data_IF_521208382388
#
_entry.id   IF_521208382388
#
_cell.length_a   1.000
_cell.length_b   1.000
_cell.length_c   1.000
_cell.angle_alpha   90.00
_cell.angle_beta   90.00
_cell.angle_gamma   90.00
#
_symmetry.space_group_name_H-M   'P 1'
#
loop_
_entity.id
_entity.type
_entity.pdbx_description
1 polymer ?
#
# COMPACT_ATOMS: atom_id res chain seq x y z
N UNK A 1 18.41 -27.48 -20.26
CA UNK A 1 18.29 -25.86 -19.71
C UNK A 1 16.56 -25.85 -19.68
N UNK A 2 16.50 -25.46 -18.45
CA UNK A 2 14.60 -25.29 -18.26
C UNK A 2 13.83 -24.98 -18.73
N UNK A 3 12.66 -25.40 -19.33
CA UNK A 3 11.69 -24.84 -20.45
C UNK A 3 10.32 -24.36 -19.64
N UNK A 4 9.92 -23.58 -20.21
CA UNK A 4 8.38 -23.17 -19.92
C UNK A 4 7.45 -23.99 -19.56
N UNK A 5 7.64 -25.51 -20.04
CA UNK A 5 6.97 -26.41 -19.63
C UNK A 5 7.72 -27.15 -18.61
N UNK A 6 8.39 -26.41 -18.12
CA UNK A 6 8.95 -27.35 -16.68
C UNK A 6 8.38 -26.68 -15.13
N UNK A 7 7.89 -25.43 -14.90
CA UNK A 7 6.91 -24.58 -14.55
C UNK A 7 6.13 -25.89 -13.76
N UNK A 8 5.65 -26.22 -12.37
CA UNK A 8 4.96 -26.46 -11.28
C UNK A 8 4.25 -25.69 -10.65
N UNK A 9 3.26 -25.77 -9.81
CA UNK A 9 2.16 -24.87 -8.74
C UNK A 9 1.91 -25.99 -8.12
N UNK A 10 2.45 -25.46 -6.89
CA UNK A 10 1.84 -26.47 -5.57
C UNK A 10 0.74 -25.48 -4.49
N UNK A 11 0.29 -25.83 -4.04
CA UNK A 11 -0.44 -25.10 -3.24
C UNK A 11 -0.58 -26.47 -1.61
N UNK A 12 -0.27 -25.74 -0.67
CA UNK A 12 0.08 -26.57 0.75
C UNK A 12 -1.09 -25.72 2.10
N UNK A 13 -1.55 -26.23 2.37
CA UNK A 13 -2.65 -25.69 3.52
C UNK A 13 -1.65 -25.89 4.74
N UNK A 14 -1.11 -25.00 5.63
CA UNK A 14 -0.19 -24.99 6.51
C UNK A 14 -0.74 -25.63 8.36
N UNK A 15 -2.36 -25.84 8.20
CA UNK A 15 -3.32 -26.00 8.92
C UNK A 15 -4.27 -27.06 8.53
N UNK A 16 -4.08 -28.14 8.83
CA UNK A 16 -5.17 -29.84 8.56
C UNK A 16 -4.27 -30.14 7.98
N UNK A 17 -5.20 -31.52 6.88
CA UNK A 17 -4.43 -32.02 6.28
C UNK A 17 -4.90 -32.55 4.64
N UNK A 18 -5.74 -31.55 4.30
CA UNK A 18 -6.52 -31.35 2.55
C UNK A 18 -5.58 -31.22 1.82
N UNK A 19 -5.22 -32.05 0.97
CA UNK A 19 -4.44 -32.04 0.02
C UNK A 19 -5.20 -31.64 -1.40
N UNK A 20 -4.18 -30.45 -2.24
CA UNK A 20 -4.58 -29.86 -3.14
C UNK A 20 -3.44 -29.65 -4.39
N UNK A 21 -4.25 -30.10 -5.18
CA UNK A 21 -3.99 -29.38 -6.60
C UNK A 21 -4.08 -28.56 -7.23
N UNK A 22 -2.81 -27.83 -8.07
CA UNK A 22 -3.48 -26.29 -8.12
C UNK A 22 -3.64 -26.79 -9.79
N UNK A 23 -4.74 -25.85 -10.40
CA UNK A 23 -5.35 -26.24 -12.25
C UNK A 23 -5.25 -24.82 -12.40
N UNK A 24 -5.13 -23.67 -11.86
CA UNK A 24 -4.89 -22.04 -12.11
C UNK A 24 -4.77 -21.34 -11.42
N UNK A 25 -4.18 -20.38 -11.45
CA UNK A 25 -3.96 -19.38 -10.72
C UNK A 25 -3.71 -17.50 -11.27
N UNK A 26 -4.17 -16.82 -10.44
CA UNK A 26 -4.12 -15.39 -10.74
C UNK A 26 -3.44 -14.81 -9.48
N UNK A 27 -1.95 -14.31 -10.00
CA UNK A 27 -1.32 -13.25 -8.63
C UNK A 27 -1.09 -12.17 -9.10
N UNK A 28 -2.29 -10.98 -7.98
CA UNK A 28 -2.60 -9.69 -8.24
C UNK A 28 -1.76 -9.32 -7.56
N UNK A 29 -0.40 -8.27 -7.99
CA UNK A 29 0.25 -7.80 -6.67
C UNK A 29 1.03 -6.09 -7.37
N UNK A 30 1.30 -5.41 -6.00
CA UNK A 30 1.21 -3.70 -6.57
C UNK A 30 2.21 -2.93 -5.15
N UNK A 31 3.06 -2.20 -5.54
CA UNK A 31 3.86 -1.35 -4.42
C UNK A 31 2.41 -0.90 -3.73
N UNK A 32 2.42 -0.60 -2.44
CA UNK A 32 1.16 0.21 -1.51
C UNK A 32 -0.21 -0.46 -1.71
N UNK A 33 -0.25 -1.77 -2.35
CA UNK A 33 -1.34 -2.74 -2.53
C UNK A 33 -0.80 -3.89 -1.32
N UNK A 34 -2.13 -4.44 -1.18
CA UNK A 34 -2.11 -5.50 -0.65
C UNK A 34 -2.04 -7.07 -2.05
N UNK A 35 -1.77 -8.05 -1.93
CA UNK A 35 -1.67 -8.86 -2.72
C UNK A 35 -3.31 -10.12 -2.81
N UNK A 36 -3.13 -9.62 -3.84
CA UNK A 36 -4.42 -11.37 -3.79
C UNK A 36 -4.27 -12.38 -4.97
N UNK A 37 -4.16 -13.72 -4.09
CA UNK A 37 -3.77 -14.51 -5.15
C UNK A 37 -5.15 -15.69 -5.57
N UNK A 38 -5.59 -15.50 -6.53
CA UNK A 38 -6.70 -16.49 -6.74
C UNK A 38 -6.21 -17.41 -7.65
N UNK A 39 -7.23 -18.65 -6.91
CA UNK A 39 -6.74 -20.33 -7.09
C UNK A 39 -7.98 -21.01 -7.23
N UNK A 40 -7.64 -21.90 -8.71
CA UNK A 40 -8.51 -22.82 -8.66
C UNK A 40 -7.91 -24.13 -8.17
N UNK A 41 -8.52 -25.23 -7.70
CA UNK A 41 -7.69 -26.11 -7.19
C UNK A 41 -8.75 -27.23 -7.43
N UNK A 42 -8.05 -28.42 -7.49
CA UNK A 42 -8.30 -29.90 -7.23
C UNK A 42 -8.33 -30.60 -6.18
N UNK A 43 -9.10 -31.40 -5.68
CA UNK A 43 -9.02 -32.29 -4.24
C UNK A 43 -9.89 -33.49 -4.57
N UNK A 44 -9.57 -34.89 -4.05
CA UNK A 44 -10.25 -35.92 -4.02
C UNK A 44 -10.94 -35.87 -3.23
N UNK A 45 -11.02 -35.05 -2.00
CA UNK A 45 -12.00 -35.13 -0.85
C UNK A 45 -12.75 -34.07 -1.19
N UNK A 46 -14.30 -34.38 -0.70
CA UNK A 46 -15.29 -33.63 -0.86
C UNK A 46 -16.04 -33.10 0.05
N UNK A 47 -15.85 -33.86 1.17
CA UNK A 47 -16.26 -32.91 2.73
C UNK A 47 -15.03 -32.19 3.62
N UNK A 48 -14.19 -31.61 2.46
CA UNK A 48 -13.34 -30.28 3.45
C UNK A 48 -13.64 -29.24 4.45
N UNK A 49 -13.13 -29.55 5.57
CA UNK A 49 -13.67 -28.58 6.52
C UNK A 49 -13.13 -27.04 6.00
N UNK A 50 -14.13 -26.74 5.88
CA UNK A 50 -13.44 -25.10 5.75
C UNK A 50 -12.46 -24.03 6.71
N UNK A 51 -13.23 -24.58 8.29
CA UNK A 51 -12.47 -24.16 9.62
C UNK A 51 -11.49 -24.27 9.60
N UNK A 52 -10.43 -25.06 8.66
CA UNK A 52 -8.65 -25.45 8.42
C UNK A 52 -8.46 -24.59 7.71
N UNK A 53 -8.97 -23.91 6.84
CA UNK A 53 -8.52 -23.25 5.84
C UNK A 53 -8.85 -21.81 5.77
N UNK A 54 -10.01 -21.30 6.44
CA UNK A 54 -10.92 -19.90 6.28
C UNK A 54 -9.68 -18.86 7.33
N UNK A 55 -8.81 -18.03 7.36
CA UNK A 55 -8.09 -17.18 8.35
C UNK A 55 -7.27 -18.27 8.69
N UNK A 56 -6.70 -18.82 7.84
CA UNK A 56 -5.58 -19.62 7.96
C UNK A 56 -4.34 -19.67 6.94
N UNK A 57 -3.19 -19.86 7.44
CA UNK A 57 -1.87 -19.92 6.67
C UNK A 57 -1.51 -21.11 5.07
N UNK A 58 -1.32 -20.16 3.98
CA UNK A 58 -1.42 -20.91 3.14
C UNK A 58 0.39 -20.90 2.43
N UNK A 59 0.86 -21.66 1.95
CA UNK A 59 1.69 -21.80 1.11
C UNK A 59 1.26 -21.96 -0.52
N UNK A 60 1.40 -21.02 -1.58
CA UNK A 60 1.61 -21.41 -2.81
C UNK A 60 2.69 -21.29 -3.55
N UNK A 61 3.38 -22.53 -4.51
CA UNK A 61 4.82 -22.14 -4.99
C UNK A 61 4.67 -22.22 -6.15
N UNK A 62 5.64 -21.67 -7.21
CA UNK A 62 6.10 -21.86 -8.11
C UNK A 62 7.43 -22.51 -8.37
N UNK A 63 7.33 -23.64 -8.69
CA UNK A 63 8.81 -24.94 -8.93
C UNK A 63 8.74 -24.91 -10.71
N UNK A 64 10.25 -24.89 -11.19
CA UNK A 64 10.89 -24.70 -11.99
C UNK A 64 11.75 -26.23 -11.81
N UNK A 65 11.15 -27.55 -12.65
CA UNK A 65 11.57 -28.61 -12.26
C UNK A 65 10.89 -29.06 -10.69
N UNK A 66 11.98 -29.35 -9.73
CA UNK A 66 12.12 -29.87 -8.51
C UNK A 66 11.66 -28.79 -7.42
N UNK A 67 12.65 -27.84 -8.16
CA UNK A 67 13.57 -26.37 -7.82
C UNK A 67 12.35 -24.90 -7.56
N UNK A 68 12.00 -24.83 -6.00
CA UNK A 68 10.82 -23.44 -5.91
C UNK A 68 11.83 -22.20 -6.48
N UNK A 69 11.32 -21.30 -7.04
CA UNK A 69 11.63 -20.52 -7.98
C UNK A 69 10.80 -19.13 -7.16
N UNK A 70 9.68 -19.10 -6.63
CA UNK A 70 8.80 -18.41 -6.71
C UNK A 70 8.02 -18.65 -4.92
N UNK A 71 7.46 -17.87 -3.78
CA UNK A 71 7.23 -18.92 -2.37
C UNK A 71 5.62 -17.21 -3.15
N UNK A 72 4.52 -17.55 -2.24
CA UNK A 72 3.22 -16.78 -2.03
C UNK A 72 3.19 -17.54 -0.74
N UNK A 73 3.10 -17.04 0.46
CA UNK A 73 2.72 -16.96 1.93
C UNK A 73 1.50 -15.88 1.82
N UNK A 74 0.48 -16.65 2.60
CA UNK A 74 -0.74 -16.03 2.94
C UNK A 74 -1.61 -16.43 3.53
N UNK A 75 -2.61 -15.69 3.82
CA UNK A 75 -4.58 -15.95 4.81
C UNK A 75 -5.14 -16.28 3.49
N UNK A 76 -5.61 -17.68 3.72
CA UNK A 76 -7.38 -17.60 2.86
C UNK A 76 -8.51 -16.86 3.29
N UNK A 77 -8.61 -15.96 2.80
CA UNK A 77 -9.68 -14.95 3.07
C UNK A 77 -11.34 -15.60 2.15
N UNK A 78 -11.43 -16.12 1.21
CA UNK A 78 -12.38 -16.78 0.75
C UNK A 78 -11.81 -18.49 0.27
N UNK A 79 -12.70 -19.34 0.71
CA UNK A 79 -13.07 -20.60 0.24
C UNK A 79 -13.98 -21.03 -0.33
N UNK A 80 -14.30 -21.43 -1.11
CA UNK A 80 -15.67 -22.63 -2.01
C UNK A 80 -15.51 -23.59 -2.88
N UNK A 81 -16.39 -24.48 -2.66
CA UNK A 81 -16.47 -25.65 -3.27
C UNK A 81 -17.05 -25.68 -4.58
N UNK A 82 -16.62 -25.76 -5.60
CA UNK A 82 -17.18 -25.58 -6.59
C UNK A 82 -18.26 -27.20 -7.24
N UNK A 83 -17.98 -27.23 -8.58
CA UNK A 83 -18.32 -29.12 -9.15
C UNK A 83 -17.75 -29.76 -8.80
N UNK A 84 -17.88 -31.11 -8.06
CA UNK A 84 -17.63 -32.14 -7.68
C UNK A 84 -18.43 -33.49 -8.97
N UNK A 85 -17.31 -33.99 -9.69
CA UNK A 85 -16.96 -35.00 -10.40
C UNK A 85 -17.65 -36.52 -9.76
N UNK A 86 -16.73 -37.39 -11.12
CA UNK A 86 -16.82 -38.78 -9.89
C UNK A 86 -16.04 -38.88 -8.79
N UNK A 87 -14.48 -37.89 -9.08
CA UNK A 87 -13.39 -38.63 -8.42
C UNK A 87 -12.99 -37.51 -7.78
N UNK A 88 -13.21 -35.86 -8.11
CA UNK A 88 -11.81 -34.69 -7.93
C UNK A 88 -13.45 -33.97 -7.86
N UNK A 89 -13.06 -32.85 -6.89
CA UNK A 89 -14.08 -31.90 -6.63
C UNK A 89 -13.55 -30.80 -6.21
N UNK A 90 -13.61 -29.61 -7.37
CA UNK A 90 -13.56 -28.19 -7.85
C UNK A 90 -13.41 -27.33 -6.48
N UNK A 91 -12.26 -26.69 -6.13
CA UNK A 91 -12.68 -25.56 -5.23
C UNK A 91 -12.07 -24.11 -5.47
N UNK A 92 -12.16 -23.53 -4.91
CA UNK A 92 -11.65 -21.79 -5.21
C UNK A 92 -10.97 -21.44 -3.88
N UNK A 93 -9.78 -21.24 -3.92
CA UNK A 93 -9.44 -20.34 -2.83
C UNK A 93 -8.66 -18.84 -3.26
N UNK A 94 -9.22 -17.74 -2.58
CA UNK A 94 -8.76 -16.54 -2.59
C UNK A 94 -7.90 -16.30 -1.53
N UNK A 95 -6.45 -15.72 -1.21
CA UNK A 95 -5.25 -15.57 -0.37
C UNK A 95 -4.93 -14.55 -0.57
N UNK A 96 -4.84 -13.75 0.40
CA UNK A 96 -4.09 -12.28 0.98
C UNK A 96 -3.43 -12.12 1.84
N UNK A 97 -2.79 -11.06 2.07
CA UNK A 97 -1.79 -10.81 3.11
C UNK A 97 -2.36 -10.68 4.54
N UNK A 98 -2.09 -10.53 5.60
CA UNK A 98 -2.69 -10.83 6.88
C UNK A 98 -3.54 -9.04 6.71
N UNK A 99 -2.44 -8.10 6.37
CA UNK A 99 -2.54 -6.71 6.59
C UNK A 99 -4.23 -6.45 5.74
N UNK A 100 -4.53 -7.11 4.73
CA UNK A 100 -6.03 -6.88 4.47
C UNK A 100 -6.44 -7.42 5.58
N UNK A 101 -6.89 -7.91 6.06
CA UNK A 101 -7.96 -7.50 7.50
C UNK A 101 -8.13 -6.31 8.27
N UNK A 102 -7.19 -5.89 8.17
CA UNK A 102 -7.47 -4.52 8.48
C UNK A 102 -8.34 -3.76 7.78
N UNK A 103 -9.09 -4.23 6.50
CA UNK A 103 -9.89 -3.79 5.78
C UNK A 103 -10.81 -3.88 7.01
N UNK A 104 -11.54 -4.95 7.53
CA UNK A 104 -12.85 -5.30 8.69
C UNK A 104 -12.94 -4.74 9.66
N UNK A 105 -11.88 -3.72 10.03
CA UNK A 105 -12.41 -3.07 10.96
C UNK A 105 -12.30 -1.40 10.25
N UNK A 106 -12.92 -0.78 11.11
CA UNK A 106 -13.24 0.43 11.28
C UNK A 106 -13.13 1.23 12.64
N UNK A 107 -13.33 2.42 12.82
CA UNK A 107 -12.86 3.03 14.10
C UNK A 107 -12.73 4.53 13.89
N UNK A 108 -12.99 5.19 14.70
CA UNK A 108 -13.16 6.50 15.44
C UNK A 108 -11.91 6.84 16.37
N UNK A 109 -10.40 7.23 15.63
CA UNK A 109 -9.72 7.82 16.86
C UNK A 109 -8.80 8.65 16.78
N UNK A 110 -7.93 9.05 17.65
CA UNK A 110 -7.34 10.52 17.28
C UNK A 110 -5.77 10.43 18.05
N UNK A 111 -4.94 9.99 17.44
CA UNK A 111 -3.31 9.86 17.48
C UNK A 111 -2.55 11.28 18.15
N UNK A 112 -2.19 11.45 19.05
CA UNK A 112 -1.73 12.70 19.73
C UNK A 112 -0.33 12.56 20.10
N UNK A 113 0.23 13.48 19.21
CA UNK A 113 1.83 14.00 19.69
C UNK A 113 2.97 12.12 19.30
N UNK A 114 2.32 12.04 17.66
CA UNK A 114 2.49 11.18 17.16
C UNK A 114 3.54 11.40 15.61
N UNK A 115 4.77 10.44 15.61
CA UNK A 115 5.41 10.97 13.92
C UNK A 115 4.34 9.58 13.47
N UNK A 116 4.33 9.91 12.02
CA UNK A 116 3.57 8.48 11.03
C UNK A 116 3.87 7.47 11.43
N UNK A 117 5.28 7.22 10.93
CA UNK A 117 5.85 5.78 11.69
C UNK A 117 5.27 5.06 12.84
N UNK A 118 5.69 5.60 14.00
CA UNK A 118 4.57 5.50 15.26
C UNK A 118 3.35 5.37 15.19
N UNK A 119 2.69 5.73 14.62
CA UNK A 119 1.15 5.42 14.24
C UNK A 119 0.76 4.31 13.26
N UNK A 120 1.61 3.99 11.98
CA UNK A 120 1.98 3.02 11.40
C UNK A 120 2.12 1.15 12.26
N UNK A 121 3.11 1.30 13.25
CA UNK A 121 3.68 0.75 14.06
C UNK A 121 2.47 0.83 14.71
N UNK A 122 1.66 1.17 15.37
CA UNK A 122 0.55 0.92 16.32
C UNK A 122 -0.28 0.12 15.90
N UNK A 123 -0.60 0.45 14.39
CA UNK A 123 -1.71 -0.10 13.88
C UNK A 123 -1.59 -1.30 13.40
N UNK A 124 -0.47 -1.58 12.92
CA UNK A 124 0.25 -2.68 12.72
C UNK A 124 -0.03 -4.05 14.22
N UNK A 125 0.49 -3.15 14.92
CA UNK A 125 0.41 -4.32 16.29
C UNK A 125 -0.79 -4.23 16.61
N UNK A 126 -1.48 -3.59 16.58
CA UNK A 126 -3.36 -3.61 16.69
C UNK A 126 -3.73 -5.12 15.70
N UNK A 127 -3.48 -5.13 14.50
CA UNK A 127 -3.74 -6.06 13.76
C UNK A 127 -3.22 -7.52 13.82
N UNK A 128 -1.95 -7.39 14.72
CA UNK A 128 -1.32 -8.74 15.21
C UNK A 128 -0.24 -8.53 14.00
N UNK A 129 0.35 -8.06 13.54
CA UNK A 129 1.44 -8.06 12.36
C UNK A 129 2.91 -7.98 12.99
N UNK A 130 3.68 -8.64 13.10
CA UNK A 130 4.58 -9.05 13.63
C UNK A 130 5.92 -8.71 12.97
N UNK A 131 4.92 -9.52 11.75
CA UNK A 131 6.02 -9.94 10.77
C UNK A 131 6.33 -8.41 9.62
N UNK A 132 6.95 -7.25 10.44
CA UNK A 132 7.37 -6.17 9.68
C UNK A 132 8.42 -5.83 9.57
N UNK A 133 8.64 -4.41 8.42
CA UNK A 133 10.28 -4.00 8.57
C UNK A 133 9.62 -2.30 7.90
N UNK A 134 10.15 -1.66 8.96
CA UNK A 134 9.94 -0.34 9.09
C UNK A 134 10.83 0.54 8.48
N UNK A 135 11.33 0.83 7.43
CA UNK A 135 12.53 1.68 7.14
C UNK A 135 11.95 3.20 6.69
N UNK A 136 12.14 4.25 7.95
CA UNK A 136 12.01 5.71 7.85
C UNK A 136 13.89 6.26 7.98
N UNK A 137 13.71 6.56 6.76
CA UNK A 137 14.76 7.12 6.76
C UNK A 137 15.54 9.35 6.56
N UNK A 138 14.25 9.07 6.47
CA UNK A 138 14.11 10.95 6.71
C UNK A 138 13.25 11.10 8.10
N UNK A 139 13.55 12.63 8.28
CA UNK A 139 12.51 12.67 9.32
C UNK A 139 11.05 13.16 9.26
N UNK A 140 10.42 12.46 10.39
CA UNK A 140 8.91 12.82 10.21
C UNK A 140 8.44 13.34 11.24
N UNK A 141 7.48 14.78 10.88
CA UNK A 141 7.34 15.44 11.66
C UNK A 141 5.97 14.65 12.82
N UNK A 142 6.70 14.91 14.44
CA UNK A 142 5.72 15.01 15.17
C UNK A 142 4.00 15.23 15.13
N UNK A 143 3.32 15.04 14.93
CA UNK A 143 1.81 15.66 14.21
C UNK A 143 1.23 15.82 15.84
N UNK A 144 0.35 17.07 15.97
CA UNK A 144 -0.35 17.59 17.45
C UNK A 144 -1.27 16.36 17.41
N UNK A 145 -2.11 15.83 16.49
CA UNK A 145 -3.23 15.54 15.88
C UNK A 145 -3.20 14.60 14.66
N UNK A 146 -3.75 13.52 14.82
CA UNK A 146 -3.93 12.53 13.64
C UNK A 146 -5.12 11.91 13.75
N UNK A 147 -6.33 12.08 12.87
CA UNK A 147 -7.36 11.18 13.08
C UNK A 147 -7.91 10.52 12.07
N UNK A 148 -8.01 9.24 12.62
CA UNK A 148 -8.47 8.26 11.78
C UNK A 148 -10.52 8.57 11.96
N UNK A 149 -11.13 8.59 10.84
CA UNK A 149 -12.46 9.02 11.16
C UNK A 149 -13.41 8.19 10.25
N UNK A 150 -13.52 7.38 10.97
CA UNK A 150 -15.00 6.43 10.32
C UNK A 150 -13.90 5.24 9.15
N UNK A 151 -13.41 5.96 8.65
CA UNK A 151 -12.46 4.78 7.78
C UNK A 151 -12.02 3.65 7.99
N UNK A 152 -11.50 2.50 7.38
CA UNK A 152 -11.26 1.19 7.50
C UNK A 152 -9.68 1.60 8.38
N UNK A 153 -9.33 0.57 9.00
CA UNK A 153 -8.02 0.22 9.32
C UNK A 153 -6.52 0.25 8.42
N UNK A 154 -7.22 -0.48 7.16
CA UNK A 154 -6.08 -0.40 5.82
C UNK A 154 -6.27 0.86 5.20
N UNK A 155 -7.55 1.72 5.54
CA UNK A 155 -7.50 2.59 3.99
C UNK A 155 -6.78 3.85 5.27
N UNK A 156 -6.70 3.83 6.19
CA UNK A 156 -6.33 4.79 7.17
C UNK A 156 -4.25 4.71 7.34
N UNK A 157 -3.84 3.45 7.17
CA UNK A 157 -3.28 3.12 7.04
C UNK A 157 -2.35 3.50 5.80
N UNK A 158 -2.75 3.01 4.61
CA UNK A 158 -2.66 3.09 2.96
C UNK A 158 -2.70 5.50 2.98
N UNK A 159 -3.43 5.55 3.60
CA UNK A 159 -3.55 6.85 3.64
C UNK A 159 -2.31 7.59 4.02
N UNK A 160 -1.78 7.72 5.30
CA UNK A 160 -1.14 7.99 6.01
C UNK A 160 0.09 7.95 5.70
N UNK A 161 0.48 6.10 5.15
CA UNK A 161 1.76 6.01 4.10
C UNK A 161 2.08 7.03 2.97
N UNK A 162 1.28 6.64 2.35
CA UNK A 162 0.93 7.87 1.02
C UNK A 162 0.97 9.32 1.11
N UNK A 163 1.01 9.79 2.19
CA UNK A 163 0.69 11.29 2.71
C UNK A 163 2.12 11.57 2.99
N UNK A 164 2.69 10.87 4.11
CA UNK A 164 4.17 10.84 4.57
C UNK A 164 5.26 10.66 3.56
N UNK A 165 4.86 9.69 2.29
CA UNK A 165 5.73 9.40 1.12
C UNK A 165 5.98 8.19 1.74
N UNK A 166 5.69 7.26 2.06
CA UNK A 166 6.06 6.07 2.74
C UNK A 166 5.23 4.92 1.12
N UNK A 167 6.16 3.62 0.79
CA UNK A 167 5.58 2.80 0.21
C UNK A 167 5.37 1.80 0.60
N UNK A 168 4.88 0.30 0.44
CA UNK A 168 5.18 -0.62 0.90
C UNK A 168 5.18 -2.50 -0.31
N UNK A 169 5.56 -2.99 0.13
CA UNK A 169 5.66 -4.90 -0.48
C UNK A 169 5.14 -5.40 0.30
N UNK A 170 5.14 -6.86 -0.29
CA UNK A 170 5.85 -7.85 0.37
C UNK A 170 6.92 -8.68 0.20
N UNK A 171 7.19 -9.43 0.65
CA UNK A 171 8.23 -9.95 0.94
C UNK A 171 8.02 -11.63 1.19
N UNK A 172 8.26 -12.42 0.30
CA UNK A 172 7.48 -14.05 0.64
C UNK A 172 8.84 -14.95 1.09
N UNK A 173 8.59 -15.63 1.93
CA UNK A 173 9.31 -17.07 1.70
C UNK A 173 8.54 -18.49 2.42
N UNK A 174 9.03 -18.94 2.71
CA UNK A 174 8.50 -20.46 2.74
C UNK A 174 7.49 -20.28 3.96
N UNK A 175 7.66 -20.08 4.86
CA UNK A 175 7.35 -19.63 6.24
C UNK A 175 6.21 -18.59 6.82
N UNK A 176 6.54 -17.29 5.75
CA UNK A 176 5.87 -16.23 6.19
C UNK A 176 5.78 -15.21 5.11
N UNK A 177 5.14 -14.27 5.50
CA UNK A 177 5.39 -13.01 4.18
C UNK A 177 5.78 -12.16 5.25
N UNK A 178 6.71 -10.93 4.63
CA UNK A 178 6.94 -10.23 5.66
C UNK A 178 5.88 -8.81 5.22
N UNK A 179 5.60 -7.96 5.68
CA UNK A 179 5.02 -6.59 4.95
C UNK A 179 6.56 -5.28 5.45
N UNK A 180 7.10 -4.77 3.87
CA UNK A 180 8.44 -3.62 4.46
C UNK A 180 7.20 -2.68 3.63
N UNK A 181 7.64 -2.08 5.15
CA UNK A 181 7.35 -0.16 4.78
C UNK A 181 8.92 1.03 4.48
N UNK A 182 8.96 1.41 3.75
CA UNK A 182 10.08 2.18 3.31
C UNK A 182 9.43 3.59 3.18
N UNK A 183 10.32 4.78 3.23
CA UNK A 183 10.42 6.16 2.42
C UNK A 183 11.19 6.56 1.06
N UNK A 184 12.32 5.48 0.99
CA UNK A 184 13.22 5.22 0.16
C UNK A 184 13.06 4.51 -0.76
N UNK A 185 12.31 4.33 -1.82
CA UNK A 185 12.11 3.54 -3.40
C UNK A 185 13.18 2.45 -3.74
N UNK A 186 14.55 2.81 -3.83
CA UNK A 186 15.90 2.54 -3.64
C UNK A 186 16.16 1.14 -3.04
N UNK A 187 15.03 1.50 -1.49
CA UNK A 187 15.44 1.02 -0.52
C UNK A 187 14.90 -0.77 -0.68
N UNK A 188 13.95 -0.67 -1.44
CA UNK A 188 13.44 -2.31 -1.77
C UNK A 188 14.05 -3.18 -2.52
N UNK A 189 15.37 -2.98 -3.26
CA UNK A 189 15.94 -3.30 -3.53
C UNK A 189 16.26 -4.30 -5.27
N UNK A 190 16.48 -5.12 -5.27
CA UNK A 190 17.19 -5.75 -7.30
C UNK A 190 15.84 -6.87 -6.93
N UNK A 191 15.84 -7.11 -8.01
CA UNK A 191 15.12 -9.09 -8.46
C UNK A 191 15.80 -9.53 -7.73
N UNK A 192 16.93 -9.85 -8.05
CA UNK A 192 17.67 -10.58 -7.46
C UNK A 192 17.60 -11.41 -5.91
N UNK A 193 17.28 -10.27 -5.50
CA UNK A 193 17.10 -10.17 -3.66
C UNK A 193 15.27 -10.89 -3.30
N UNK A 194 14.70 -10.74 -4.30
CA UNK A 194 13.40 -11.84 -4.19
C UNK A 194 13.30 -13.13 -5.18
N UNK A 195 14.71 -13.53 -5.58
CA UNK A 195 14.62 -14.55 -5.67
C UNK A 195 14.55 -15.23 -4.78
N UNK A 196 14.63 -16.66 -4.37
CA UNK A 196 14.62 -18.08 -3.77
C UNK A 196 16.10 -18.72 -4.20
N UNK A 197 16.70 -18.54 -2.97
CA UNK A 197 18.39 -18.56 -2.94
C UNK A 197 18.27 -19.99 -3.23
N UNK A 198 19.24 -20.97 -3.82
CA UNK A 198 19.34 -22.15 -4.56
C UNK A 198 20.80 -22.27 -2.99
N UNK A 199 20.43 -23.45 -2.72
CA UNK A 199 20.90 -23.90 -1.83
C UNK A 199 22.21 -24.23 -2.27
N UNK A 200 23.53 -23.94 -1.45
CA UNK A 200 24.94 -23.78 -1.67
C UNK A 200 25.70 -25.12 -2.47
N UNK A 201 25.15 -25.85 -2.54
CA UNK A 201 25.45 -27.59 -2.98
C UNK A 201 25.87 -27.44 -4.99
N UNK A 202 24.79 -26.04 -5.31
CA UNK A 202 24.52 -26.33 -7.15
C UNK A 202 25.94 -25.10 -7.33
N UNK A 203 26.58 -24.80 -6.70
CA UNK A 203 27.77 -23.28 -7.45
C UNK A 203 28.93 -24.57 -8.41
N UNK A 204 28.78 -25.64 -8.44
CA UNK A 204 29.81 -26.45 -9.22
C UNK A 204 29.83 -26.43 -10.94
N UNK A 205 28.25 -26.67 -11.74
CA UNK A 205 28.68 -27.04 -12.99
C UNK A 205 27.76 -26.06 -14.35
N UNK A 206 28.54 -24.62 -14.36
CA UNK A 206 28.05 -23.97 -15.84
C UNK A 206 29.57 -23.97 -16.55
N UNK A 207 29.36 -24.23 -17.11
CA UNK A 207 30.50 -23.77 -18.42
C UNK A 207 30.36 -22.53 -18.95
N UNK A 208 31.51 -22.19 -19.94
CA UNK A 208 32.22 -20.72 -20.49
C UNK A 208 31.34 -19.80 -20.36
N UNK A 209 30.14 -19.66 -20.63
CA UNK A 209 28.67 -18.61 -21.48
C UNK A 209 28.93 -17.36 -20.03
N UNK A 210 29.06 -16.35 -20.64
CA UNK A 210 29.65 -14.81 -19.30
C UNK A 210 28.32 -14.50 -18.65
N UNK A 211 28.44 -14.85 -16.80
CA UNK A 211 27.85 -14.43 -16.43
C UNK A 211 26.54 -14.05 -16.63
N UNK A 212 25.28 -14.36 -16.43
CA UNK A 212 24.34 -13.05 -16.98
C UNK A 212 23.86 -12.57 -15.54
N UNK A 213 23.94 -11.27 -15.94
CA UNK A 213 23.52 -10.43 -14.41
C UNK A 213 22.57 -10.23 -13.83
N UNK A 214 22.07 -11.20 -12.72
CA UNK A 214 21.24 -11.56 -11.77
C UNK A 214 19.98 -10.52 -12.03
N UNK A 215 20.43 -9.36 -12.01
CA UNK A 215 19.58 -7.82 -12.15
C UNK A 215 18.98 -7.66 -13.37
N UNK A 216 19.01 -8.41 -14.44
CA UNK A 216 18.93 -8.56 -15.75
C UNK A 216 17.51 -8.39 -16.24
N UNK A 217 16.89 -8.56 -16.95
CA UNK A 217 15.89 -8.87 -17.60
C UNK A 217 15.68 -8.42 -19.43
N UNK A 218 15.73 -9.52 -20.27
CA UNK A 218 15.90 -9.95 -21.71
C UNK A 218 14.35 -9.53 -21.95
N UNK A 219 14.76 -8.42 -23.26
CA UNK A 219 13.54 -7.97 -24.06
C UNK A 219 13.61 -9.36 -25.44
N UNK A 220 12.78 -9.84 -25.96
CA UNK A 220 13.05 -10.12 -27.14
C UNK A 220 11.29 -10.81 -27.81
N UNK A 221 11.67 -10.06 -28.33
CA UNK A 221 10.08 -9.51 -29.31
C UNK A 221 9.39 -10.16 -30.19
N UNK A 222 10.33 -11.94 -30.58
CA UNK A 222 10.05 -12.55 -31.49
C UNK A 222 10.13 -14.04 -31.09
N UNK A 223 9.79 -14.37 -30.21
CA UNK A 223 10.05 -15.80 -29.64
C UNK A 223 8.65 -17.05 -30.25
N UNK A 224 8.76 -16.82 -30.94
CA UNK A 224 7.56 -18.44 -31.83
C UNK A 224 8.35 -19.44 -31.02
N UNK A 225 8.17 -20.30 -30.07
CA UNK A 225 8.27 -21.09 -29.26
C UNK A 225 9.15 -21.13 -27.75
N UNK A 226 9.58 -22.71 -27.38
CA UNK A 226 9.62 -22.15 -26.24
C UNK A 226 11.43 -21.47 -25.93
N UNK A 227 11.15 -20.78 -25.06
CA UNK A 227 12.78 -20.47 -25.28
C UNK A 227 13.38 -20.81 -23.93
N UNK A 228 14.44 -20.96 -23.94
CA UNK A 228 15.57 -21.32 -22.83
C UNK A 228 15.59 -20.28 -21.70
N UNK A 229 15.08 -19.37 -22.21
CA UNK A 229 15.41 -18.17 -21.08
C UNK A 229 14.09 -17.09 -20.99
N UNK A 230 13.92 -16.47 -19.40
CA UNK A 230 12.82 -15.94 -19.44
C UNK A 230 12.74 -14.45 -19.41
N UNK A 231 11.43 -14.51 -20.33
CA UNK A 231 11.58 -12.30 -21.14
C UNK A 231 10.75 -12.22 -21.26
N UNK A 232 11.04 -10.83 -21.46
CA UNK A 232 9.93 -10.10 -21.96
C UNK A 232 9.56 -9.84 -23.57
N UNK A 233 8.27 -10.15 -23.64
CA UNK A 233 7.94 -9.91 -25.33
C UNK A 233 7.24 -8.64 -25.72
N UNK A 234 6.59 -8.32 -24.73
CA UNK A 234 6.17 -7.04 -25.28
C UNK A 234 6.10 -6.02 -24.43
N UNK A 235 6.43 -4.82 -24.61
CA UNK A 235 6.74 -3.22 -24.14
C UNK A 235 6.24 -2.22 -24.79
N UNK A 236 5.02 -1.54 -24.45
CA UNK A 236 4.80 -0.72 -24.69
C UNK A 236 4.83 0.55 -23.31
N UNK A 237 5.58 1.18 -23.80
CA UNK A 237 6.01 2.26 -23.42
C UNK A 237 5.33 4.07 -23.73
N UNK A 238 4.69 4.43 -22.66
CA UNK A 238 4.13 6.28 -22.76
C UNK A 238 4.02 6.74 -21.58
N UNK A 239 4.09 8.20 -21.84
CA UNK A 239 4.29 8.78 -21.35
C UNK A 239 3.18 10.06 -21.48
N UNK A 240 2.55 10.13 -20.51
CA UNK A 240 1.38 11.17 -20.22
C UNK A 240 1.43 12.89 -19.54
N UNK A 241 0.83 13.46 -20.01
CA UNK A 241 1.24 14.93 -19.79
C UNK A 241 0.09 14.66 -17.70
N UNK A 242 1.04 15.85 -17.16
CA UNK A 242 0.64 15.84 -15.61
C UNK A 242 1.00 16.84 -15.03
N UNK A 243 -0.02 17.46 -13.90
CA UNK A 243 0.85 18.28 -13.30
C UNK A 243 2.69 18.99 -12.95
N UNK A 244 2.55 19.80 -13.75
CA UNK A 244 3.97 20.20 -13.40
C UNK A 244 4.76 20.87 -11.88
N UNK A 245 4.32 21.69 -11.58
CA UNK A 245 4.28 21.91 -10.21
C UNK A 245 3.23 22.29 -8.85
N UNK A 246 3.88 21.85 -8.16
CA UNK A 246 3.16 22.14 -6.66
C UNK A 246 3.34 23.01 -6.08
N UNK A 247 2.01 23.87 -5.64
CA UNK A 247 2.22 24.90 -4.40
C UNK A 247 1.70 24.40 -3.73
N UNK A 248 2.05 24.37 -1.65
CA UNK A 248 1.04 23.92 -0.67
C UNK A 248 1.55 25.24 0.15
N UNK A 249 0.13 25.83 0.51
CA UNK A 249 0.77 27.02 1.23
C UNK A 249 -0.49 26.03 2.78
N UNK A 250 0.13 26.52 3.65
CA UNK A 250 -0.10 26.20 5.10
C UNK A 250 -0.31 27.54 5.73
N UNK A 251 -1.30 27.35 7.21
CA UNK A 251 -1.13 28.71 8.20
C UNK A 251 -0.93 28.21 9.64
N UNK A 252 -0.35 28.81 10.31
CA UNK A 252 0.12 28.39 11.52
C UNK A 252 -0.43 29.93 12.36
N UNK A 253 -1.39 29.97 13.21
CA UNK A 253 -1.92 30.65 14.52
C UNK A 253 -1.31 31.16 15.60
N UNK A 254 0.36 30.61 15.65
CA UNK A 254 1.19 30.74 16.71
C UNK A 254 2.54 32.06 15.73
N UNK A 255 2.27 32.13 14.25
CA UNK A 255 3.22 33.03 13.53
C UNK A 255 2.12 33.62 12.53
N UNK A 256 0.89 33.79 12.30
CA UNK A 256 0.05 34.64 11.19
C UNK A 256 0.19 35.19 10.57
N UNK A 257 1.56 36.41 10.71
CA UNK A 257 2.42 37.09 9.55
C UNK A 257 3.17 35.96 8.67
N UNK A 258 3.44 35.36 9.03
CA UNK A 258 4.25 34.17 8.29
C UNK A 258 3.83 33.49 7.22
N UNK A 259 4.21 33.40 6.37
CA UNK A 259 3.67 32.99 4.60
C UNK A 259 4.62 31.75 4.85
N UNK A 260 3.75 30.29 4.98
CA UNK A 260 4.08 28.73 4.71
C UNK A 260 3.81 28.60 3.41
N UNK A 261 4.86 28.91 2.63
CA UNK A 261 4.72 28.04 1.15
C UNK A 261 5.65 27.35 0.43
N UNK A 262 5.56 26.62 0.68
CA UNK A 262 6.33 25.59 -0.31
C UNK A 262 5.98 25.31 -2.16
N UNK A 263 7.25 25.10 -2.83
CA UNK A 263 6.72 24.82 -4.23
C UNK A 263 8.13 23.82 -4.89
N UNK A 264 7.10 22.72 -5.70
CA UNK A 264 8.03 22.07 -5.86
C UNK A 264 7.78 21.62 -7.58
N UNK A 265 8.39 21.30 -8.37
CA UNK A 265 8.23 20.45 -9.41
C UNK A 265 8.32 19.24 -10.17
N UNK A 266 8.04 19.02 -10.44
CA UNK A 266 8.21 17.50 -11.13
C UNK A 266 9.29 17.20 -12.02
N UNK A 267 9.54 15.92 -12.05
CA UNK A 267 10.61 15.38 -12.55
C UNK A 267 10.03 15.12 -14.43
N UNK A 268 10.84 14.89 -15.50
CA UNK A 268 10.34 14.71 -16.53
C UNK A 268 8.80 15.22 -17.08
N UNK A 269 9.73 17.34 -17.33
CA UNK A 269 8.80 17.85 -17.63
C UNK A 269 9.07 18.71 -19.41
N UNK A 270 10.38 17.56 -19.54
CA UNK A 270 10.86 18.26 -21.12
C UNK A 270 9.98 18.45 -22.44
N UNK A 271 8.59 16.70 -22.15
CA UNK A 271 7.93 16.69 -23.15
C UNK A 271 6.31 17.48 -22.93
N UNK A 272 6.53 18.33 -21.76
CA UNK A 272 5.00 19.16 -21.54
C UNK A 272 5.42 21.07 -21.08
N UNK A 273 4.27 21.33 -20.96
CA UNK A 273 3.90 22.38 -20.73
C UNK A 273 4.78 22.62 -19.03
N UNK A 274 5.41 23.64 -18.41
CA UNK A 274 5.89 23.67 -16.94
C UNK A 274 4.46 24.41 -16.32
N UNK A 275 3.49 24.76 -17.19
CA UNK A 275 2.50 25.96 -16.28
C UNK A 275 1.38 25.00 -15.53
N UNK A 276 1.69 24.09 -15.89
CA UNK A 276 0.76 23.21 -15.33
C UNK A 276 1.00 23.05 -13.86
N UNK A 277 0.08 24.38 -12.88
CA UNK A 277 -0.35 24.28 -10.99
C UNK A 277 -0.90 23.57 -10.53
N UNK A 278 -0.59 22.88 -9.47
CA UNK A 278 -1.45 22.37 -8.57
C UNK A 278 -1.57 23.24 -7.15
N UNK A 279 -2.42 23.57 -6.74
CA UNK A 279 -2.38 24.94 -5.88
C UNK A 279 -3.39 23.94 -4.57
N UNK A 280 -2.42 23.72 -3.42
CA UNK A 280 -3.40 23.11 -2.09
C UNK A 280 -2.74 24.02 -0.79
N UNK A 281 -4.55 23.91 -0.42
CA UNK A 281 -4.63 24.56 1.03
C UNK A 281 -6.26 23.57 1.68
N UNK A 282 -5.33 23.43 3.35
CA UNK A 282 -3.94 23.88 3.79
C UNK A 282 -3.39 23.07 3.05
N UNK A 283 -1.67 22.85 3.42
CA UNK A 283 -0.56 21.94 2.96
C UNK A 283 -0.93 20.86 3.90
N UNK A 284 -1.01 21.17 5.48
CA UNK A 284 -0.59 20.03 6.53
C UNK A 284 0.65 19.91 7.11
N UNK A 285 1.57 21.30 7.07
CA UNK A 285 2.38 21.12 7.76
C UNK A 285 2.95 22.61 8.67
N UNK A 286 3.59 22.27 9.54
CA UNK A 286 3.43 23.45 10.69
C UNK A 286 4.76 24.08 11.15
N UNK A 287 5.93 23.27 10.15
CA UNK A 287 7.46 23.84 10.19
C UNK A 287 7.96 24.05 8.91
N UNK A 288 8.56 24.70 8.30
CA UNK A 288 8.98 24.75 6.68
C UNK A 288 9.79 23.61 6.38
N UNK A 289 10.70 23.05 7.75
CA UNK A 289 11.26 21.94 7.29
C UNK A 289 10.53 20.93 6.50
N UNK A 290 9.59 20.35 6.85
CA UNK A 290 8.78 19.86 6.73
C UNK A 290 7.75 19.81 5.28
N UNK A 291 7.52 21.06 5.37
CA UNK A 291 6.73 21.53 4.07
C UNK A 291 7.75 21.15 2.63
N UNK A 292 8.97 21.25 2.52
CA UNK A 292 9.73 21.01 1.66
C UNK A 292 9.34 19.88 1.00
N UNK A 293 9.85 18.54 1.98
CA UNK A 293 9.63 17.01 1.62
C UNK A 293 7.48 16.74 1.28
N UNK A 294 7.54 17.66 2.29
CA UNK A 294 5.50 16.72 1.54
C UNK A 294 5.29 17.83 0.33
N UNK A 295 5.72 18.80 0.06
CA UNK A 295 5.28 19.49 -1.48
C UNK A 295 6.47 17.86 -2.13
N UNK A 296 7.27 17.83 -2.24
CA UNK A 296 8.20 17.05 -3.12
C UNK A 296 7.50 15.92 -3.10
N UNK A 297 6.68 15.30 -2.27
CA UNK A 297 5.71 13.71 -2.33
C UNK A 297 4.86 14.33 -3.20
N UNK A 298 4.12 15.70 -2.76
CA UNK A 298 2.82 15.30 -3.48
C UNK A 298 2.92 15.65 -4.86
N UNK A 299 4.07 16.50 -5.29
CA UNK A 299 3.61 16.44 -6.72
C UNK A 299 4.39 14.72 -7.45
N UNK A 300 5.13 14.25 -6.88
CA UNK A 300 5.66 13.08 -7.55
C UNK A 300 4.44 11.65 -7.46
N UNK A 301 4.08 11.94 -6.48
CA UNK A 301 2.46 11.39 -6.49
C UNK A 301 1.11 11.86 -7.60
N UNK A 302 1.15 13.21 -7.70
CA UNK A 302 0.53 13.68 -9.05
C UNK A 302 0.78 13.21 -9.80
N UNK A 303 2.24 12.65 -10.29
CA UNK A 303 2.86 12.07 -11.54
C UNK A 303 3.45 10.37 -11.47
N UNK A 304 2.68 9.77 -10.71
CA UNK A 304 2.97 8.27 -10.64
C UNK A 304 3.33 7.68 -11.48
N UNK A 305 2.46 8.21 -12.73
CA UNK A 305 1.78 7.43 -14.21
C UNK A 305 2.52 7.89 -15.44
N UNK A 306 3.51 9.57 -15.13
CA UNK A 306 3.93 10.33 -16.39
C UNK A 306 4.47 10.16 -17.12
N UNK A 307 5.34 8.48 -16.98
CA UNK A 307 5.84 7.42 -17.29
C UNK A 307 6.14 6.37 -16.76
N UNK A 308 5.21 5.16 -18.10
CA UNK A 308 4.80 4.03 -17.56
C UNK A 308 5.78 3.20 -19.08
N UNK A 309 6.11 1.74 -18.25
CA UNK A 309 6.07 0.69 -18.91
C UNK A 309 4.76 -0.41 -19.16
N UNK A 310 4.20 -1.06 -20.26
CA UNK A 310 3.02 -1.87 -20.11
C UNK A 310 4.32 -3.44 -20.90
N UNK A 311 4.39 -4.57 -20.04
CA UNK A 311 5.05 -5.16 -20.43
C UNK A 311 4.32 -7.22 -19.89
N UNK A 312 5.02 -7.66 -21.14
CA UNK A 312 4.46 -8.75 -21.30
C UNK A 312 5.18 -10.16 -20.88
N UNK A 313 5.52 -11.03 -20.65
CA UNK A 313 6.00 -12.25 -20.90
C UNK A 313 5.74 -12.95 -19.60
N UNK A 314 7.20 -13.63 -19.11
CA UNK A 314 7.31 -15.27 -18.41
C UNK A 314 8.20 -15.07 -17.23
N UNK A 315 8.59 -13.86 -16.92
CA UNK A 315 9.74 -14.21 -15.59
C UNK A 315 9.11 -14.29 -14.76
N UNK A 316 9.34 -15.31 -13.82
CA UNK A 316 8.40 -14.97 -12.16
C UNK A 316 9.04 -14.40 -11.98
N UNK A 317 10.49 -13.93 -11.37
CA UNK A 317 11.40 -13.12 -10.66
C UNK A 317 10.90 -11.64 -11.07
N UNK A 318 10.02 -11.10 -11.71
CA UNK A 318 9.08 -9.76 -11.40
C UNK A 318 8.25 -9.63 -10.32
N UNK A 319 8.79 -8.86 -9.26
CA UNK A 319 7.82 -8.57 -7.79
C UNK A 319 7.80 -6.84 -7.75
N UNK A 320 6.73 -6.62 -7.16
CA UNK A 320 6.69 -5.28 -7.39
C UNK A 320 7.56 -4.42 -6.37
N UNK A 321 7.73 -3.47 -6.39
CA UNK A 321 8.92 -2.70 -5.60
C UNK A 321 10.59 -2.81 -6.04
N UNK A 322 10.49 -4.46 -6.84
CA UNK A 322 12.14 -4.31 -7.44
C UNK A 322 12.36 -3.67 -8.30
N UNK A 323 13.69 -3.86 -8.62
CA UNK A 323 13.94 -3.04 -9.70
C UNK A 323 15.02 -3.72 -10.63
N UNK A 324 15.54 -3.59 -11.77
CA UNK A 324 16.43 -4.44 -12.89
C UNK A 324 16.72 -3.43 -14.25
N UNK A 325 17.31 -3.99 -14.88
CA UNK A 325 18.17 -3.46 -16.23
C UNK A 325 17.19 -4.12 -17.22
N UNK A 326 16.31 -3.38 -18.00
CA UNK A 326 16.05 -4.03 -19.19
C UNK A 326 17.08 -4.22 -20.15
N UNK A 327 17.21 -5.46 -21.21
CA UNK A 327 18.15 -5.02 -22.01
C UNK A 327 17.53 -5.88 -23.55
N UNK A 328 18.61 -5.89 -24.08
CA UNK A 328 18.15 -6.46 -26.10
C UNK A 328 16.71 -5.58 -26.33
N UNK A 329 16.18 -4.23 -25.99
CA UNK A 329 15.18 -3.76 -26.42
C UNK A 329 15.51 -2.98 -28.04
N UNK A 330 15.07 -3.11 -29.29
CA UNK A 330 15.74 -2.22 -30.11
C UNK A 330 15.66 -0.70 -30.10
N UNK A 331 14.79 -0.47 -29.16
CA UNK A 331 15.48 1.40 -28.30
C UNK A 331 16.31 1.27 -27.57
N UNK A 332 17.52 1.52 -27.41
CA UNK A 332 18.39 1.89 -26.76
C UNK A 332 18.58 2.75 -25.63
N UNK A 333 17.57 3.85 -25.08
CA UNK A 333 16.86 4.56 -24.16
C UNK A 333 15.53 3.96 -22.93
N UNK A 334 15.33 3.22 -24.09
CA UNK A 334 14.25 1.89 -23.60
C UNK A 334 15.51 0.72 -22.43
N UNK A 335 16.47 0.83 -22.70
CA UNK A 335 17.56 -0.59 -22.06
C UNK A 335 17.91 0.08 -21.17
N UNK A 336 17.22 0.53 -20.02
CA UNK A 336 17.79 1.19 -18.51
C UNK A 336 16.97 0.35 -17.53
N UNK A 337 17.25 0.74 -16.18
CA UNK A 337 16.75 0.62 -15.15
C UNK A 337 15.56 0.92 -14.92
N UNK A 338 14.34 -0.43 -14.82
CA UNK A 338 13.17 -0.45 -14.42
C UNK A 338 12.66 -0.90 -13.19
N UNK A 339 11.73 -0.09 -12.58
CA UNK A 339 10.83 -0.92 -11.62
C UNK A 339 9.59 -1.31 -11.29
N UNK A 340 9.03 -2.40 -11.13
CA UNK A 340 7.82 -2.91 -11.44
C UNK A 340 7.14 -2.05 -10.49
N UNK A 341 6.06 -1.57 -10.26
CA UNK A 341 5.15 -1.26 -10.00
C UNK A 341 3.70 -2.21 -9.46
N UNK A 342 3.36 -2.56 -10.70
CA UNK A 342 2.26 -3.76 -10.29
C UNK A 342 2.51 -4.79 -11.77
N UNK A 343 1.91 -5.78 -10.77
CA UNK A 343 2.33 -7.41 -11.44
C UNK A 343 1.70 -8.11 -11.60
N UNK A 344 1.25 -9.12 -12.76
CA UNK A 344 0.00 -10.02 -12.44
C UNK A 344 0.17 -11.30 -13.26
N UNK A 345 0.67 -12.20 -12.42
CA UNK A 345 0.94 -13.78 -12.46
C UNK A 345 -0.46 -15.08 -12.98
N UNK A 346 0.10 -15.59 -14.04
CA UNK A 346 -0.95 -16.48 -14.30
C UNK A 346 -0.17 -17.68 -14.63
N UNK A 347 -1.10 -18.63 -14.42
CA UNK A 347 -0.95 -20.13 -15.03
C UNK A 347 -1.88 -20.88 -14.51
N UNK A 348 -1.80 -21.60 -15.57
CA UNK A 348 -2.63 -23.09 -15.98
C UNK A 348 -1.42 -24.20 -16.01
N UNK A 349 -2.21 -25.40 -15.14
CA UNK A 349 -1.51 -26.73 -14.84
C UNK A 349 -2.15 -27.56 -15.15
N UNK A 350 -2.17 -28.02 -16.60
CA UNK A 350 -2.89 -29.07 -17.19
C UNK A 350 -3.08 -30.70 -16.98
N UNK A 351 -1.99 -31.22 -15.88
CA UNK A 351 -1.41 -32.15 -15.44
C UNK A 351 -2.32 -32.58 -14.39
N UNK A 352 -3.11 -31.82 -14.13
CA UNK A 352 -4.35 -32.28 -12.55
C UNK A 352 -5.66 -32.47 -13.28
N UNK A 353 -5.55 -32.30 -14.40
CA UNK A 353 -6.41 -32.61 -15.49
C UNK A 353 -6.87 -33.58 -16.75
N UNK A 354 -5.95 -34.73 -16.17
CA UNK A 354 -5.51 -35.60 -16.97
C UNK A 354 -6.63 -36.88 -17.42
N UNK A 355 -7.46 -37.08 -16.15
CA UNK A 355 -8.29 -37.84 -16.52
C UNK A 355 -9.77 -37.27 -17.32
N UNK A 356 -9.89 -36.06 -17.54
CA UNK A 356 -11.07 -35.45 -18.78
C UNK A 356 -10.12 -34.86 -19.86
N UNK A 357 -8.97 -34.81 -20.24
CA UNK A 357 -8.49 -34.79 -21.61
C UNK A 357 -7.50 -35.37 -22.75
N UNK A 358 -8.33 -36.56 -22.83
CA UNK A 358 -7.63 -37.38 -23.83
C UNK A 358 -7.09 -37.41 -25.31
N UNK A 359 -7.45 -35.84 -25.84
CA UNK A 359 -6.71 -35.54 -26.72
C UNK A 359 -6.23 -34.08 -26.91
N UNK A 360 -5.82 -33.23 -26.21
CA UNK A 360 -5.36 -31.76 -26.18
C UNK A 360 -3.52 -32.11 -25.56
N UNK A 361 -2.73 -31.22 -26.41
CA UNK A 361 -1.30 -31.21 -25.98
C UNK A 361 -1.37 -30.28 -25.10
N UNK A 362 -1.07 -30.82 -23.69
CA UNK A 362 -1.64 -30.21 -22.18
C UNK A 362 -0.05 -29.97 -21.66
N UNK A 363 0.46 -28.62 -21.99
CA UNK A 363 1.53 -28.16 -21.65
C UNK A 363 1.16 -27.22 -20.44
N UNK A 364 1.92 -27.28 -19.11
CA UNK A 364 1.69 -26.09 -18.29
C UNK A 364 2.05 -24.83 -19.04
N UNK A 365 1.36 -23.58 -18.56
CA UNK A 365 1.50 -22.43 -18.96
C UNK A 365 1.52 -21.62 -17.98
N UNK A 366 2.85 -20.31 -18.29
CA UNK A 366 2.50 -19.30 -17.43
C UNK A 366 2.59 -18.07 -18.15
N UNK A 367 2.07 -16.80 -18.12
CA UNK A 367 2.67 -15.96 -18.44
C UNK A 367 2.13 -14.55 -17.24
N UNK A 368 2.80 -13.35 -17.30
CA UNK A 368 3.09 -12.40 -16.55
C UNK A 368 2.68 -11.38 -17.35
N UNK A 369 1.89 -10.29 -16.77
CA UNK A 369 1.62 -8.82 -17.22
C UNK A 369 2.43 -7.93 -16.08
N UNK A 370 3.22 -6.92 -16.17
CA UNK A 370 3.65 -5.86 -15.36
C UNK A 370 3.54 -4.52 -15.77
N UNK A 371 3.36 -3.30 -14.87
CA UNK A 371 3.08 -1.69 -15.37
C UNK A 371 4.67 -1.65 -14.66
N UNK A 372 5.27 -0.78 -15.57
CA UNK A 372 6.84 -0.58 -14.47
C UNK A 372 7.14 0.73 -14.60
N UNK A 373 7.32 1.65 -13.89
CA UNK A 373 8.46 3.06 -13.09
C UNK A 373 9.25 3.41 -13.37
N UNK A 374 9.93 4.54 -13.49
CA UNK A 374 11.60 4.22 -14.25
C UNK A 374 12.18 4.02 -12.57
N UNK A 375 13.10 2.85 -12.65
CA UNK A 375 13.77 2.75 -11.26
C UNK A 375 14.92 3.53 -10.79
N UNK A 376 15.36 4.51 -11.47
CA UNK A 376 16.03 5.47 -10.73
C UNK A 376 15.64 6.42 -9.86
N UNK A 377 14.54 6.76 -10.54
CA UNK A 377 13.37 8.08 -10.21
C UNK A 377 12.88 7.81 -8.85
N UNK A 378 12.35 8.46 -7.52
CA UNK A 378 11.05 7.96 -6.71
C UNK A 378 10.28 8.51 -6.89
N UNK A 379 9.06 7.16 -6.60
CA UNK A 379 7.90 7.48 -7.22
C UNK A 379 6.95 7.20 -5.96
N UNK A 380 5.70 7.67 -5.79
CA UNK A 380 4.81 7.82 -4.70
C UNK A 380 3.15 7.13 -5.49
N UNK A 381 2.39 6.59 -4.49
CA UNK A 381 1.35 6.13 -5.58
C UNK A 381 0.09 7.31 -5.39
N UNK A 382 -0.74 6.77 -6.20
CA UNK A 382 -1.73 7.67 -6.36
C UNK A 382 -2.02 8.98 -5.39
N UNK A 383 -2.68 10.12 -4.58
CA UNK A 383 -2.82 10.98 -3.73
C UNK A 383 -4.30 10.02 -3.20
N UNK A 384 -4.16 10.04 -2.10
CA UNK A 384 -5.30 9.18 -1.79
C UNK A 384 -6.42 10.25 -1.09
N UNK A 385 -7.82 9.89 -0.83
CA UNK A 385 -8.91 11.40 -0.53
C UNK A 385 -8.89 10.67 1.37
N UNK A 386 -8.98 11.91 1.46
CA UNK A 386 -9.14 12.06 2.91
C UNK A 386 -10.73 11.69 3.28
N UNK A 387 -11.52 10.97 3.98
CA UNK A 387 -12.23 11.16 4.80
C UNK A 387 -12.84 12.47 4.96
N UNK A 388 -13.91 13.02 4.69
CA UNK A 388 -14.80 14.16 4.93
C UNK A 388 -15.43 14.00 5.93
N UNK A 389 -15.74 15.08 6.76
CA UNK A 389 -16.48 15.07 8.52
C UNK A 389 -17.52 15.98 7.93
N UNK A 390 -18.88 16.05 7.96
CA UNK A 390 -19.50 16.83 7.59
C UNK A 390 -20.35 17.19 8.67
N UNK A 391 -21.17 18.60 8.91
CA UNK A 391 -21.87 19.12 9.82
C UNK A 391 -21.10 19.70 10.91
N UNK A 392 -22.44 19.93 12.05
CA UNK A 392 -22.20 20.15 12.96
C UNK A 392 -21.60 18.71 14.00
N UNK A 393 -20.57 19.17 15.19
CA UNK A 393 -20.24 17.73 15.89
C UNK A 393 -20.49 18.53 16.83
N UNK A 394 -20.53 16.96 18.36
CA UNK A 394 -20.93 17.56 19.56
C UNK A 394 -19.69 17.09 20.59
N UNK A 395 -19.04 18.25 20.62
CA UNK A 395 -18.03 17.65 22.00
C UNK A 395 -18.34 18.16 23.34
N UNK A 396 -17.58 17.72 24.90
CA UNK A 396 -17.81 17.49 25.67
C UNK A 396 -16.18 18.27 26.23
N UNK A 397 -15.91 19.34 26.98
CA UNK A 397 -14.49 20.38 27.60
C UNK A 397 -14.62 19.30 28.57
N UNK A 398 -13.18 19.08 28.55
CA UNK A 398 -12.64 18.44 29.43
C UNK A 398 -11.27 19.27 29.92
N UNK A 399 -10.80 18.87 31.73
CA UNK A 399 -9.96 19.16 31.97
C UNK A 399 -9.72 18.43 33.45
N UNK A 400 -8.57 18.69 34.06
CA UNK A 400 -8.32 18.28 35.21
C UNK A 400 -8.88 18.44 36.48
N UNK A 401 -9.38 17.54 37.04
CA UNK A 401 -10.12 18.14 38.47
C UNK A 401 -9.87 19.08 38.97
N UNK A 402 -10.83 19.99 39.44
CA UNK A 402 -10.69 21.04 39.96
C UNK A 402 -10.12 22.43 39.47
N UNK A 403 -10.14 22.41 38.54
CA UNK A 403 -9.97 23.54 37.63
C UNK A 403 -10.62 24.12 37.10
N UNK A 404 -11.48 25.63 37.28
CA UNK A 404 -12.50 26.12 36.43
C UNK A 404 -12.12 26.46 34.78
N UNK A 405 -10.65 26.58 34.66
CA UNK A 405 -10.49 27.28 33.31
C UNK A 405 -9.14 26.88 32.77
N UNK A 406 -9.69 25.71 32.03
CA UNK A 406 -8.07 24.50 31.77
C UNK A 406 -8.04 25.10 29.84
N UNK A 407 -7.12 26.29 29.97
CA UNK A 407 -6.89 26.48 28.57
C UNK A 407 -5.12 26.46 28.21
N UNK A 408 -4.46 26.28 27.25
CA UNK A 408 -3.25 26.64 27.36
C UNK A 408 -2.81 27.89 26.81
N UNK A 409 -1.89 28.32 26.64
CA UNK A 409 -1.43 29.78 26.35
C UNK A 409 -1.75 30.54 25.22
N UNK A 410 -2.56 29.42 24.11
CA UNK A 410 -2.89 29.61 23.04
C UNK A 410 -4.31 30.07 23.26
N UNK A 411 -5.00 30.51 24.76
CA UNK A 411 -6.40 29.99 24.73
C UNK A 411 -7.30 29.02 24.05
N UNK A 412 -7.05 28.02 24.05
CA UNK A 412 -7.53 26.30 23.02
C UNK A 412 -7.51 25.47 24.56
N UNK A 413 -9.06 25.01 24.20
CA UNK A 413 -9.50 24.07 25.21
C UNK A 413 -9.54 22.73 24.62
N UNK A 414 -9.45 21.78 25.82
CA UNK A 414 -9.45 20.37 25.25
C UNK A 414 -10.59 19.78 25.54
N UNK A 415 -11.20 18.97 24.29
CA UNK A 415 -12.29 18.46 23.86
C UNK A 415 -12.38 17.14 24.17
N UNK A 416 -13.73 16.73 23.95
CA UNK A 416 -13.27 15.06 24.25
C UNK A 416 -14.97 14.65 22.65
N UNK A 417 -15.19 14.01 22.12
CA UNK A 417 -16.10 13.77 20.97
C UNK A 417 -16.32 12.40 21.63
N UNK A 418 -18.08 12.16 21.50
CA UNK A 418 -18.62 11.01 22.07
C UNK A 418 -18.44 9.81 21.33
N UNK A 419 -17.96 10.17 19.70
CA UNK A 419 -17.79 9.13 18.79
C UNK A 419 -16.35 8.01 18.64
N UNK A 420 -15.50 9.00 19.50
CA UNK A 420 -14.30 8.32 19.64
C UNK A 420 -14.19 7.18 20.69
N UNK A 421 -13.84 6.16 20.03
CA UNK A 421 -13.63 4.78 20.63
C UNK A 421 -12.96 5.23 21.86
N UNK A 422 -13.42 5.05 23.10
CA UNK A 422 -12.36 4.67 24.11
C UNK A 422 -11.61 3.73 24.48
N UNK A 423 -10.36 3.79 24.20
CA UNK A 423 -9.43 2.92 24.66
C UNK A 423 -9.91 2.20 26.00
N UNK A 424 -9.76 1.12 26.06
CA UNK A 424 -10.42 0.11 27.44
C UNK A 424 -8.99 0.78 28.51
N UNK A 425 -8.33 1.05 28.75
CA UNK A 425 -7.01 1.81 29.22
C UNK A 425 -7.39 3.43 29.14
N UNK A 426 -7.95 3.94 30.55
CA UNK A 426 -7.92 5.61 30.85
C UNK A 426 -6.93 6.54 30.16
N UNK A 427 -6.92 6.81 28.72
CA UNK A 427 -6.45 7.89 28.23
C UNK A 427 -7.95 8.45 27.23
N UNK A 428 -8.49 9.13 27.84
CA UNK A 428 -9.49 10.08 27.22
C UNK A 428 -9.03 10.66 25.95
N UNK A 429 -9.03 10.57 24.59
CA UNK A 429 -8.74 10.72 23.78
C UNK A 429 -9.03 12.18 23.56
N UNK A 430 -8.35 13.44 23.96
CA UNK A 430 -7.84 14.94 23.98
C UNK A 430 -8.11 15.26 22.71
N UNK A 431 -8.57 16.18 21.97
CA UNK A 431 -8.00 17.01 21.17
C UNK A 431 -7.90 18.38 21.69
N UNK A 432 -7.25 18.74 21.09
CA UNK A 432 -6.62 20.51 21.48
C UNK A 432 -8.01 20.87 19.89
N UNK A 433 -8.94 21.96 20.47
CA UNK A 433 -9.89 22.80 19.84
C UNK A 433 -9.21 24.39 19.56
N UNK A 434 -8.83 25.35 18.79
CA UNK A 434 -8.48 26.27 19.07
C UNK A 434 -9.96 27.42 19.39
N UNK A 435 -9.58 27.97 20.82
CA UNK A 435 -11.15 28.97 20.50
C UNK A 435 -11.38 29.50 19.58
N UNK A 436 -12.42 29.80 18.73
CA UNK A 436 -12.65 31.56 17.88
C UNK A 436 -12.39 32.29 18.66
N UNK A 437 -11.32 33.27 18.45
CA UNK A 437 -11.26 34.19 18.96
C UNK A 437 -12.23 34.55 18.36
N UNK A 438 -13.51 35.70 19.35
CA UNK A 438 -14.88 36.26 19.11
C UNK A 438 -14.16 37.36 18.82
N UNK A 439 -13.87 38.10 17.59
CA UNK A 439 -13.72 39.47 16.59
C UNK A 439 -14.73 40.37 17.26
N UNK A 440 -14.71 41.54 18.31
CA UNK A 440 -14.93 42.37 18.73
C UNK A 440 -16.63 42.37 18.43
N UNK A 441 -17.73 41.53 18.83
CA UNK A 441 -19.15 41.23 18.61
C UNK A 441 -19.25 40.21 19.21
N UNK A 442 -20.53 40.83 20.19
CA UNK A 442 -20.85 39.37 21.30
C UNK A 442 -21.42 38.25 20.75
N UNK A 443 -20.54 37.14 20.97
CA UNK A 443 -20.86 35.98 21.52
C UNK A 443 -20.90 35.47 22.73
N UNK A 444 -21.83 36.22 23.30
CA UNK A 444 -22.03 35.63 24.96
C UNK A 444 -21.57 34.03 24.79
N UNK A 445 -20.46 33.59 25.23
CA UNK A 445 -20.55 32.32 26.35
C UNK A 445 -20.95 32.62 28.04
N UNK A 446 -22.53 32.29 27.72
CA UNK A 446 -23.71 32.29 28.38
C UNK A 446 -23.21 31.31 29.05
N UNK A 447 -22.59 30.67 30.17
CA UNK A 447 -22.21 29.76 30.81
C UNK A 447 -21.41 28.83 30.71
N UNK A 448 -20.02 29.00 30.18
CA UNK A 448 -18.95 28.30 31.10
C UNK A 448 -18.94 27.89 32.19
N UNK A 449 -19.24 27.02 32.40
CA UNK A 449 -19.38 26.21 34.11
C UNK A 449 -18.63 25.17 34.07
N UNK A 450 -17.30 25.15 34.60
CA UNK A 450 -16.54 24.19 34.26
C UNK A 450 -16.83 22.33 35.39
N UNK A 451 -17.43 23.00 36.39
CA UNK A 451 -17.70 22.05 37.00
C UNK A 451 -19.05 21.46 37.26
N UNK A 452 -19.60 21.34 36.11
CA UNK A 452 -20.73 20.98 35.92
C UNK A 452 -20.11 19.39 34.82
N UNK A 453 -20.19 18.71 35.08
CA UNK A 453 -19.63 17.30 34.28
C UNK A 453 -21.02 16.71 33.64
N UNK A 454 -21.23 16.98 32.62
CA UNK A 454 -22.04 16.50 31.51
C UNK A 454 -22.54 17.56 30.61
N UNK A 455 -22.46 18.57 30.26
CA UNK A 455 -23.69 19.14 29.32
C UNK A 455 -22.48 19.43 28.47
N UNK A 456 -23.05 18.74 27.17
CA UNK A 456 -22.82 18.62 25.71
C UNK A 456 -23.21 20.28 24.97
N UNK A 457 -21.91 20.94 24.68
CA UNK A 457 -22.02 21.98 23.73
C UNK A 457 -22.01 22.13 22.70
N UNK A 458 -23.19 22.07 21.68
CA UNK A 458 -23.37 21.72 20.64
C UNK A 458 -22.27 22.90 19.51
N UNK A 459 -21.16 23.12 19.15
CA UNK A 459 -20.32 23.40 17.76
C UNK A 459 -21.25 23.28 17.07
N UNK A 460 -21.77 24.57 17.00
CA UNK A 460 -22.36 25.18 15.56
C UNK A 460 -21.81 25.87 14.37
N UNK A 461 -21.91 25.74 13.49
CA UNK A 461 -21.22 26.28 12.65
C UNK A 461 -22.25 27.07 11.86
N UNK A 462 -22.10 28.52 11.60
CA UNK A 462 -22.57 29.33 11.29
C UNK A 462 -22.13 29.71 9.70
N UNK A 463 -23.22 29.51 8.79
CA UNK A 463 -23.24 29.52 7.69
C UNK A 463 -22.13 31.06 7.22
N UNK A 464 -21.55 31.03 7.10
CA UNK A 464 -20.42 32.52 6.43
C UNK A 464 -21.64 33.28 5.44
N UNK A 465 -22.04 34.95 6.04
CA UNK A 465 -22.27 35.69 5.38
C UNK A 465 -21.34 35.94 4.26
N UNK A 466 -21.47 36.42 2.97
CA UNK A 466 -20.66 36.56 2.10
C UNK A 466 -20.06 37.96 2.46
N UNK A 467 -19.16 38.38 3.10
CA UNK A 467 -18.02 39.64 3.49
C UNK A 467 -17.32 39.41 4.42
N UNK A 468 -17.24 38.19 5.21
CA UNK A 468 -16.08 37.92 6.08
C UNK A 468 -15.09 36.85 6.40
N UNK A 469 -13.87 37.32 6.37
CA UNK A 469 -12.75 36.17 5.83
C UNK A 469 -11.98 35.96 7.08
N UNK A 470 -12.99 35.14 8.02
CA UNK A 470 -12.06 34.42 8.94
C UNK A 470 -12.65 32.99 9.36
N UNK A 471 -12.61 31.98 8.93
CA UNK A 471 -12.89 30.52 8.84
C UNK A 471 -12.07 29.79 9.57
N UNK A 472 -12.26 29.73 11.04
CA UNK A 472 -12.17 28.43 12.18
C UNK A 472 -12.37 27.14 11.51
N UNK A 473 -11.37 26.59 10.86
CA UNK A 473 -11.84 25.08 10.53
C UNK A 473 -11.60 24.23 11.33
N UNK A 474 -12.46 23.61 12.32
CA UNK A 474 -12.34 22.56 13.26
C UNK A 474 -12.20 20.96 12.33
N UNK A 475 -11.15 20.87 12.10
CA UNK A 475 -10.95 19.76 10.97
C UNK A 475 -10.96 19.66 10.22
N UNK A 476 -10.49 19.89 9.53
CA UNK A 476 -9.65 19.32 7.92
C UNK A 476 -8.73 18.97 7.53
#
# INVERSE_FOLDING_TARGET
>A
MPSQSDLRYSFEALVGKAEFEVVSFELREGISAPFELELKLISFENDIDFGHLLDKPVLFTILEGERPVRYVHGLVSRFSQAESGFYRTYYHALVEPQLARANLRSNWRIFQHKTVPQILELMLKRQGIDQYELRASMDHQVREFCVQAGETDLDFIARLAAEEGFVYRFAHSEKLHKLIITDRLQSLGLISHGAVKADDEDEGLFDDDEPIDPDSVLYQANSGGDQAMPCLRRLRYSEQVRTARQVQRDHTFTNPAYRQEHRAAGPFLEHQSKEYEYFDYPGRYKRDAVGKPFTENRITALRHDVRIAEVQGDDVRLQPGLSFTLTGHPRDDLNVHWRVNTVTHKGHQFTSLQEEAADVDVSTRYEQTAVLVPGRTEWRPAPLKKPRIDGPHMATVVGPPGEEIYCDEWGRVKVSFPGTAKARTTSSVRAGCGCLKAGRGQLGLDGYSPDRPGRDHPLRQRRPRPADDHRAHLLR
#
